data_IF_258947068477
#
_entry.id   IF_258947068477
#
_cell.length_a   1.000
_cell.length_b   1.000
_cell.length_c   1.000
_cell.angle_alpha   90.00
_cell.angle_beta   90.00
_cell.angle_gamma   90.00
#
_symmetry.space_group_name_H-M   'P 1'
#
loop_
_entity.id
_entity.type
_entity.pdbx_description
1 polymer ?
#
# COMPACT_ATOMS: atom_id res chain seq x y z
N UNK A 1 2.67 -32.77 -11.96
CA UNK A 1 1.92 -32.13 -11.30
C UNK A 1 1.27 -30.76 -12.17
N UNK A 2 0.24 -29.90 -12.26
CA UNK A 2 -0.09 -28.30 -12.86
C UNK A 2 -0.53 -27.55 -11.97
N UNK A 3 0.86 -26.79 -11.86
CA UNK A 3 0.97 -25.92 -10.31
C UNK A 3 -0.15 -25.00 -10.86
N UNK A 4 -1.06 -24.47 -11.61
CA UNK A 4 -1.68 -23.54 -12.10
C UNK A 4 -3.16 -24.45 -11.57
N UNK A 5 -3.45 -25.57 -11.61
CA UNK A 5 -4.38 -26.38 -11.14
C UNK A 5 -4.37 -26.14 -9.31
N UNK A 6 -3.55 -26.72 -8.56
CA UNK A 6 -3.02 -26.27 -7.15
C UNK A 6 -2.87 -24.92 -6.60
N UNK A 7 -2.74 -23.99 -7.57
CA UNK A 7 -3.23 -22.06 -7.10
C UNK A 7 -4.34 -22.23 -6.83
N UNK A 8 -5.06 -23.03 -7.89
CA UNK A 8 -6.68 -21.99 -8.12
C UNK A 8 -7.81 -23.12 -6.79
N UNK A 9 -7.07 -23.71 -6.54
CA UNK A 9 -7.66 -24.65 -5.69
C UNK A 9 -7.22 -24.61 -4.53
N UNK A 10 -5.78 -24.13 -4.22
CA UNK A 10 -5.65 -23.62 -2.49
C UNK A 10 -6.49 -22.38 -2.61
N UNK A 11 -6.37 -21.41 -3.63
CA UNK A 11 -7.42 -19.68 -3.74
C UNK A 11 -8.28 -20.20 -3.18
N UNK A 12 -9.67 -21.29 -3.76
CA UNK A 12 -10.58 -21.31 -3.94
C UNK A 12 -11.10 -22.05 -2.62
N UNK A 13 -10.12 -22.47 -1.87
CA UNK A 13 -10.39 -23.34 -0.17
C UNK A 13 -9.46 -22.34 0.59
N UNK A 14 -9.07 -21.16 0.50
CA UNK A 14 -8.85 -19.89 1.29
C UNK A 14 -9.84 -19.24 2.60
N UNK A 15 -9.12 -19.53 3.53
CA UNK A 15 -10.10 -18.52 4.48
C UNK A 15 -9.65 -17.28 4.48
N UNK A 16 -8.45 -17.31 4.56
CA UNK A 16 -7.74 -16.27 5.38
C UNK A 16 -6.31 -15.96 4.02
N UNK A 17 -6.13 -14.64 3.50
CA UNK A 17 -5.19 -14.09 2.16
C UNK A 17 -4.68 -13.08 2.50
N UNK A 18 -3.39 -13.13 3.09
CA UNK A 18 -2.46 -11.89 2.77
C UNK A 18 -2.28 -11.16 1.66
N UNK A 19 -2.56 -10.16 1.51
CA UNK A 19 -2.45 -9.01 0.21
C UNK A 19 -1.47 -8.44 0.24
N UNK A 20 -0.52 -8.42 -0.70
CA UNK A 20 1.12 -7.45 -0.50
C UNK A 20 0.70 -7.10 -1.81
N UNK A 21 0.76 -5.46 -1.20
CA UNK A 21 0.40 -4.84 -2.53
C UNK A 21 2.17 -3.99 -2.70
N UNK A 22 2.92 -3.56 -3.68
CA UNK A 22 4.05 -2.81 -3.89
C UNK A 22 3.95 -1.53 -4.31
N UNK A 23 5.05 -0.86 -3.86
CA UNK A 23 5.12 1.06 -4.33
C UNK A 23 4.30 1.10 -5.32
N UNK A 24 4.96 0.56 -6.77
CA UNK A 24 4.83 0.72 -7.87
C UNK A 24 3.38 1.14 -8.19
N UNK A 25 2.04 0.30 -7.32
CA UNK A 25 0.98 0.19 -7.62
C UNK A 25 0.09 1.41 -7.09
N UNK A 26 0.98 2.01 -5.71
CA UNK A 26 0.09 2.88 -4.88
C UNK A 26 0.71 4.26 -4.81
N UNK A 27 1.79 4.43 -5.52
CA UNK A 27 2.82 5.69 -5.75
C UNK A 27 2.80 6.08 -6.94
N UNK A 28 3.16 8.02 -7.38
CA UNK A 28 2.92 8.24 -8.36
C UNK A 28 4.54 9.27 -8.64
N UNK A 29 4.80 9.86 -9.36
CA UNK A 29 5.98 10.92 -9.00
C UNK A 29 5.77 12.22 -8.06
N UNK A 30 4.61 12.21 -7.62
CA UNK A 30 4.57 13.17 -6.45
C UNK A 30 3.75 12.58 -4.97
N UNK A 31 4.60 11.08 -4.66
CA UNK A 31 3.95 10.45 -3.55
C UNK A 31 2.85 9.25 -3.88
N UNK A 32 2.46 8.96 -2.72
CA UNK A 32 1.04 8.35 -2.87
C UNK A 32 -0.04 8.61 -3.44
N UNK A 33 -0.49 7.78 -4.13
CA UNK A 33 -1.99 8.15 -4.77
C UNK A 33 -3.11 7.67 -4.70
N UNK A 34 -3.99 8.86 -4.00
CA UNK A 34 -5.17 7.73 -3.14
C UNK A 34 -6.15 7.84 -3.91
N UNK A 35 -5.87 7.35 -5.34
CA UNK A 35 -6.99 7.00 -6.31
C UNK A 35 -6.35 5.42 -6.29
N UNK A 36 -4.99 4.83 -6.48
CA UNK A 36 -4.80 3.96 -6.21
C UNK A 36 -5.38 2.89 -5.05
N UNK A 37 -5.19 3.97 -3.98
CA UNK A 37 -5.37 3.60 -2.43
C UNK A 37 -7.05 3.20 -2.55
N UNK A 38 -7.55 3.84 -2.91
CA UNK A 38 -9.18 3.90 -2.88
C UNK A 38 -9.62 2.40 -3.83
N UNK A 39 -8.83 2.14 -5.27
CA UNK A 39 -9.44 1.30 -5.84
C UNK A 39 -9.19 -0.25 -5.65
N UNK A 40 -7.61 -0.29 -4.51
CA UNK A 40 -7.56 -0.83 -3.83
C UNK A 40 -8.30 -1.43 -2.61
N UNK A 41 -8.88 -0.70 -1.34
CA UNK A 41 -10.03 -0.65 -0.39
C UNK A 41 -10.88 -1.29 -1.35
N UNK A 42 -11.03 -0.81 -2.34
CA UNK A 42 -12.85 -1.46 -2.99
C UNK A 42 -12.72 -2.82 -3.45
N UNK A 43 -11.62 -3.22 -3.97
CA UNK A 43 -11.00 -4.60 -4.16
C UNK A 43 -10.87 -5.24 -2.99
N UNK A 44 -10.57 -5.07 -2.00
CA UNK A 44 -10.53 -6.00 -0.55
C UNK A 44 -11.47 -5.90 0.24
N UNK A 45 -12.89 -4.90 -0.03
CA UNK A 45 -13.50 -4.61 0.42
C UNK A 45 -14.70 -5.88 -0.34
N UNK A 46 -15.04 -5.62 -1.44
CA UNK A 46 -15.41 -6.83 -1.85
C UNK A 46 -14.67 -8.36 -2.14
N UNK A 47 -13.68 -8.08 -1.78
CA UNK A 47 -13.11 -9.93 -1.15
C UNK A 47 -13.35 -10.23 -0.05
N UNK A 48 -13.83 -9.02 1.27
CA UNK A 48 -14.55 -9.31 2.78
C UNK A 48 -15.77 -9.85 2.69
N UNK A 49 -16.40 -8.67 2.12
CA UNK A 49 -17.86 -9.06 1.71
C UNK A 49 -18.28 -10.27 1.16
N UNK A 50 -17.35 -10.91 0.44
CA UNK A 50 -17.23 -12.59 0.17
C UNK A 50 -17.04 -13.47 1.09
N UNK A 51 -16.70 -13.28 2.39
CA UNK A 51 -16.56 -13.86 3.73
C UNK A 51 -15.02 -13.75 3.65
N UNK A 52 -13.92 -13.87 3.06
CA UNK A 52 -12.88 -13.98 3.23
C UNK A 52 -12.22 -12.94 4.46
N UNK A 53 -11.04 -13.27 5.33
CA UNK A 53 -10.77 -12.50 6.20
C UNK A 53 -9.12 -12.70 5.50
N UNK A 54 -8.59 -11.04 5.75
CA UNK A 54 -7.74 -10.62 5.08
C UNK A 54 -6.89 -9.48 5.63
N UNK A 55 -5.41 -9.77 5.50
CA UNK A 55 -4.53 -9.13 5.71
C UNK A 55 -3.23 -8.11 4.76
N UNK A 56 -3.99 -7.12 4.97
CA UNK A 56 -2.91 -5.83 4.17
C UNK A 56 -1.48 -5.92 4.20
N UNK A 57 -0.42 -6.46 3.46
CA UNK A 57 0.68 -6.14 3.49
C UNK A 57 1.07 -4.91 2.58
N UNK A 58 0.99 -3.78 3.13
CA UNK A 58 1.71 -2.28 2.02
C UNK A 58 2.80 -1.87 2.48
N UNK A 59 3.22 -1.48 1.08
CA UNK A 59 4.42 -0.79 0.63
C UNK A 59 4.21 1.19 0.14
N UNK A 60 4.70 2.04 0.12
CA UNK A 60 4.24 3.05 -0.24
C UNK A 60 4.77 4.22 1.01
N UNK A 61 5.03 4.01 2.17
CA UNK A 61 5.18 4.80 3.50
C UNK A 61 6.60 5.94 2.67
N UNK A 62 7.74 5.25 2.15
CA UNK A 62 8.54 5.94 1.72
C UNK A 62 8.38 6.95 1.05
N UNK A 63 7.66 6.25 -0.12
CA UNK A 63 7.27 7.60 -1.14
C UNK A 63 6.27 8.24 -0.57
N UNK A 64 5.33 8.54 -0.01
CA UNK A 64 4.41 8.94 0.78
C UNK A 64 5.21 10.03 1.51
N UNK A 65 5.95 9.70 2.46
CA UNK A 65 6.59 10.84 2.96
C UNK A 65 7.82 11.68 2.41
N UNK A 66 8.63 10.99 1.04
CA UNK A 66 9.55 12.10 0.24
C UNK A 66 8.24 12.44 -0.16
N UNK A 67 7.24 12.47 -0.81
CA UNK A 67 6.04 13.28 -1.44
C UNK A 67 5.60 14.45 -0.61
N UNK A 68 5.31 14.09 0.20
CA UNK A 68 5.13 15.26 1.33
C UNK A 68 5.99 15.84 1.61
N UNK A 69 7.39 15.61 2.29
CA UNK A 69 8.29 16.43 2.07
C UNK A 69 8.79 17.49 0.84
N UNK A 70 8.72 17.15 -0.55
CA UNK A 70 8.56 17.63 -1.56
C UNK A 70 7.50 18.57 -1.36
N UNK A 71 6.54 18.69 -1.26
CA UNK A 71 5.45 19.62 -1.41
C UNK A 71 5.41 20.67 -0.22
N UNK A 72 6.62 20.69 1.15
CA UNK A 72 6.82 21.34 1.89
C UNK A 72 8.06 22.54 0.72
N UNK A 73 9.12 21.82 0.45
CA UNK A 73 10.11 21.43 0.10
C UNK A 73 11.10 21.40 -0.97
N UNK A 74 11.59 21.58 -2.01
CA UNK A 74 12.33 20.52 -3.10
C UNK A 74 13.54 20.58 -2.23
N UNK A 75 13.97 21.13 -1.83
CA UNK A 75 15.40 20.65 -1.29
C UNK A 75 14.73 19.90 0.10
N UNK A 76 13.81 19.72 0.55
CA UNK A 76 13.95 19.15 2.41
C UNK A 76 13.73 17.63 1.85
N UNK A 77 13.24 17.39 0.85
CA UNK A 77 13.41 15.62 0.94
C UNK A 77 14.65 15.27 0.49
N UNK A 78 14.73 13.76 1.26
CA UNK A 78 16.03 13.23 1.86
C UNK A 78 16.64 12.61 0.13
N UNK A 79 17.82 12.16 -0.39
CA UNK A 79 18.07 11.04 -1.49
C UNK A 79 17.54 9.84 -0.74
N UNK A 80 16.94 9.10 -1.64
CA UNK A 80 16.65 7.77 -1.18
C UNK A 80 17.51 7.14 -1.16
N UNK A 81 19.06 7.29 -1.47
CA UNK A 81 20.54 6.13 -1.39
C UNK A 81 20.76 6.12 0.40
N UNK A 82 20.27 7.37 1.42
CA UNK A 82 20.47 7.58 2.84
C UNK A 82 20.08 7.07 3.44
N UNK A 83 19.89 6.06 4.11
CA UNK A 83 19.37 5.32 5.18
C UNK A 83 18.43 6.10 6.20
N UNK A 84 19.30 6.71 6.91
CA UNK A 84 18.14 7.82 8.13
C UNK A 84 17.80 8.83 6.99
N UNK A 85 17.29 9.35 5.87
CA UNK A 85 16.56 9.77 5.12
C UNK A 85 15.59 9.08 4.57
N UNK A 86 15.79 7.76 4.42
CA UNK A 86 14.57 6.94 4.00
C UNK A 86 13.71 6.78 4.84
N UNK A 87 14.60 6.25 6.45
CA UNK A 87 14.21 6.17 7.81
C UNK A 87 12.90 7.57 8.02
N UNK A 88 13.49 8.41 8.00
CA UNK A 88 12.76 9.77 8.40
C UNK A 88 11.27 9.83 7.51
N UNK A 89 11.71 9.56 6.01
CA UNK A 89 10.51 9.49 5.50
C UNK A 89 9.41 8.66 5.25
N UNK A 90 9.94 7.43 5.99
CA UNK A 90 9.25 6.53 6.21
C UNK A 90 8.10 6.64 7.67
N UNK A 91 9.12 7.29 8.46
CA UNK A 91 8.38 7.39 9.61
C UNK A 91 6.81 8.54 9.59
N UNK A 92 7.60 9.39 8.76
CA UNK A 92 6.67 10.43 8.24
C UNK A 92 5.55 9.71 6.97
N UNK A 93 5.60 9.63 6.32
CA UNK A 93 5.00 8.23 5.59
C UNK A 93 3.88 7.41 6.20
N UNK A 94 4.22 6.85 6.80
CA UNK A 94 3.56 5.64 6.94
C UNK A 94 2.49 6.08 8.09
N UNK A 95 2.57 7.26 9.02
CA UNK A 95 1.04 7.64 9.51
C UNK A 95 0.15 8.48 8.26
N UNK A 96 0.34 8.67 6.87
CA UNK A 96 0.06 9.49 6.21
C UNK A 96 -0.75 7.88 5.49
N UNK A 97 -0.15 7.10 4.98
CA UNK A 97 -0.51 5.99 4.27
C UNK A 97 -1.17 5.41 4.87
N UNK A 98 -1.05 5.27 6.71
CA UNK A 98 -2.44 4.16 7.47
C UNK A 98 -3.98 5.53 7.18
N UNK A 99 -3.55 6.90 7.17
CA UNK A 99 -4.83 7.72 7.41
C UNK A 99 -5.41 7.68 5.95
N UNK A 100 -4.69 7.52 4.59
CA UNK A 100 -5.31 7.61 3.67
C UNK A 100 -5.96 6.27 3.42
N UNK A 101 -5.74 5.12 4.45
CA UNK A 101 -6.46 3.21 4.25
C UNK A 101 -7.68 3.98 5.13
N UNK A 102 -7.81 4.42 5.96
CA UNK A 102 -8.47 4.93 6.96
C UNK A 102 -9.82 5.99 6.43
N UNK A 103 -9.84 6.73 5.89
CA UNK A 103 -10.08 7.43 4.33
C UNK A 103 -10.94 6.26 3.84
N UNK A 104 -9.97 5.94 2.93
CA UNK A 104 -10.36 4.64 1.96
C UNK A 104 -11.60 3.65 2.70
N UNK A 105 -11.02 2.95 3.17
CA UNK A 105 -12.03 2.08 4.25
C UNK A 105 -13.51 2.26 4.81
N UNK A 106 -13.21 3.91 5.01
CA UNK A 106 -14.52 4.48 5.85
C UNK A 106 -15.47 5.16 4.87
N UNK A 107 -15.30 5.19 3.60
CA UNK A 107 -16.34 5.35 2.48
C UNK A 107 -17.64 4.47 2.18
#
# INVERSE_FOLDING_TARGET
MNSVSDRREAMAKAKRVVVKVGSAILTNDAGLDPRAVNRLADQLAALHDRGLDLVLVSSGAVSAGRGFMRSLSREAAPELSDLPGRQAASAIGQSRLMHEYDEAFAR
#
